data_IF_253185504701
#
_entry.id   IF_253185504701
#
_cell.length_a   1.000
_cell.length_b   1.000
_cell.length_c   1.000
_cell.angle_alpha   90.00
_cell.angle_beta   90.00
_cell.angle_gamma   90.00
#
_symmetry.space_group_name_H-M   'P 1'
#
loop_
_entity.id
_entity.type
_entity.pdbx_description
1 polymer ?
#
# COMPACT_ATOMS: atom_id res chain seq x y z
N UNK A 1 -4.99 6.31 -13.42
CA UNK A 1 -3.85 5.92 -13.68
C UNK A 1 -3.60 5.22 -11.62
N UNK A 2 -2.66 5.52 -11.44
CA UNK A 2 -2.99 5.10 -9.59
C UNK A 2 -3.93 4.49 -8.98
N UNK A 3 -4.76 4.86 -9.02
CA UNK A 3 -6.24 3.49 -8.57
C UNK A 3 -5.83 2.31 -9.29
N UNK A 4 -6.12 2.26 -10.38
CA UNK A 4 -5.92 0.81 -11.42
C UNK A 4 -4.77 0.40 -10.95
N UNK A 5 -3.49 1.13 -11.01
CA UNK A 5 -1.93 0.32 -10.73
C UNK A 5 -2.00 -0.43 -9.04
N UNK A 6 -2.74 0.40 -8.18
CA UNK A 6 -2.93 -0.16 -6.70
C UNK A 6 -3.92 -1.16 -6.99
N UNK A 7 -5.24 -1.70 -8.01
CA UNK A 7 -5.70 -2.51 -7.64
C UNK A 7 -5.46 -3.69 -8.49
N UNK A 8 -4.48 -3.03 -9.32
CA UNK A 8 -4.32 -4.49 -10.18
C UNK A 8 -3.37 -4.74 -9.63
N UNK A 9 -2.08 -4.64 -9.54
CA UNK A 9 -0.93 -5.06 -8.75
C UNK A 9 -0.81 -6.31 -7.76
N UNK A 10 -0.54 -7.60 -8.75
CA UNK A 10 -0.38 -8.69 -8.37
C UNK A 10 0.00 -8.77 -6.37
N UNK A 11 1.86 -8.30 -6.51
CA UNK A 11 2.46 -8.02 -5.92
C UNK A 11 2.51 -7.52 -4.78
N UNK A 12 1.46 -6.40 -5.10
CA UNK A 12 1.13 -5.51 -3.58
C UNK A 12 0.15 -5.88 -2.85
N UNK A 13 -0.76 -6.52 -3.41
CA UNK A 13 -2.16 -7.34 -3.15
C UNK A 13 -1.47 -8.86 -2.01
N UNK A 14 -0.47 -9.44 -2.73
CA UNK A 14 0.52 -10.80 -2.19
C UNK A 14 1.11 -10.03 -0.82
N UNK A 15 1.66 -8.98 -0.79
CA UNK A 15 2.46 -8.04 0.10
C UNK A 15 1.41 -7.81 1.21
N UNK A 16 -0.14 -7.80 0.88
CA UNK A 16 -0.83 -7.18 2.32
C UNK A 16 -1.30 -8.84 2.60
N UNK A 17 -1.45 -9.88 1.70
CA UNK A 17 -1.59 -11.05 2.26
C UNK A 17 -0.78 -11.36 3.38
N UNK A 18 0.73 -11.45 3.09
CA UNK A 18 1.74 -11.79 3.83
C UNK A 18 1.56 -11.11 4.97
N UNK A 19 1.55 -10.10 5.08
CA UNK A 19 1.32 -8.90 6.07
C UNK A 19 -0.03 -9.81 7.12
N UNK A 20 -0.80 -9.52 6.71
CA UNK A 20 -2.17 -10.27 7.28
C UNK A 20 -1.83 -11.65 8.27
N UNK A 21 -1.54 -12.42 6.93
CA UNK A 21 -1.12 -13.77 7.61
C UNK A 21 0.32 -13.95 8.52
N UNK A 22 1.14 -13.25 7.93
CA UNK A 22 1.99 -12.77 9.61
C UNK A 22 1.56 -12.09 10.88
N UNK A 23 0.80 -11.39 10.64
CA UNK A 23 0.07 -10.50 11.91
C UNK A 23 -1.13 -11.67 12.35
N UNK A 24 -1.80 -12.35 12.10
CA UNK A 24 -2.64 -13.25 12.66
C UNK A 24 -1.89 -14.02 13.46
N UNK A 25 -0.74 -14.85 12.51
CA UNK A 25 0.37 -15.77 12.99
C UNK A 25 0.80 -15.52 14.42
N UNK A 26 1.35 -14.41 14.30
CA UNK A 26 1.89 -13.88 15.84
C UNK A 26 1.01 -13.30 16.63
N UNK A 27 -0.22 -13.14 16.38
CA UNK A 27 -1.51 -12.53 17.54
C UNK A 27 -2.18 -13.76 17.69
N UNK A 28 -1.96 -14.99 17.10
CA UNK A 28 -2.57 -16.47 16.78
C UNK A 28 -3.26 -16.81 18.50
N UNK A 29 -4.27 -17.24 19.10
CA UNK A 29 -4.56 -17.22 20.83
C UNK A 29 -4.91 -15.67 21.84
N UNK A 30 -5.10 -14.58 20.73
CA UNK A 30 -5.39 -13.37 21.57
C UNK A 30 -6.37 -12.80 20.30
N UNK A 31 -6.93 -11.91 21.34
CA UNK A 31 -8.14 -10.93 20.43
C UNK A 31 -7.78 -10.44 19.13
N UNK A 32 -6.58 -10.05 19.03
CA UNK A 32 -5.94 -9.83 17.60
C UNK A 32 -5.48 -10.73 16.70
N UNK A 33 -5.75 -11.85 16.87
CA UNK A 33 -5.36 -13.27 15.61
C UNK A 33 -6.73 -13.15 15.32
N UNK A 34 -6.75 -14.17 13.89
CA UNK A 34 -7.77 -14.66 13.14
C UNK A 34 -8.65 -12.95 12.54
N UNK A 35 -7.77 -11.99 12.20
CA UNK A 35 -8.28 -10.70 11.64
C UNK A 35 -8.79 -11.20 10.17
N UNK A 36 -9.55 -11.10 9.27
CA UNK A 36 -9.76 -10.72 8.05
C UNK A 36 -9.38 -9.57 7.20
N UNK A 37 -9.02 -8.36 8.22
CA UNK A 37 -8.51 -7.58 7.43
C UNK A 37 -8.06 -6.41 8.10
N UNK A 38 -6.80 -5.63 7.77
CA UNK A 38 -6.15 -4.74 8.64
C UNK A 38 -6.24 -3.35 7.82
N UNK A 39 -6.32 -2.22 8.81
CA UNK A 39 -6.38 -0.91 8.15
C UNK A 39 -4.55 -0.63 7.19
N UNK A 40 -4.37 -0.35 6.38
CA UNK A 40 -3.27 0.16 5.41
C UNK A 40 -2.11 1.12 6.71
N UNK A 41 -2.41 1.86 7.40
CA UNK A 41 -1.63 2.39 8.34
C UNK A 41 -1.03 1.05 8.89
N UNK A 42 -1.30 0.43 9.32
CA UNK A 42 -0.65 -0.90 9.77
C UNK A 42 0.68 -0.87 9.20
N UNK A 43 0.88 -0.79 7.81
CA UNK A 43 2.01 -0.84 7.10
C UNK A 43 3.17 0.36 7.45
N UNK A 44 2.88 1.14 7.45
CA UNK A 44 3.95 1.85 8.28
C UNK A 44 4.72 1.60 9.73
N UNK A 45 4.23 1.07 10.30
CA UNK A 45 4.07 0.24 12.00
C UNK A 45 4.64 -1.07 11.57
N UNK A 46 5.17 -1.85 10.37
CA UNK A 46 5.96 -2.64 10.49
C UNK A 46 7.60 -2.66 10.35
N UNK A 47 8.25 -1.69 10.38
CA UNK A 47 9.53 -1.10 10.33
C UNK A 47 9.64 -1.22 11.89
N UNK A 48 8.54 -0.97 13.08
CA UNK A 48 8.74 -0.46 14.20
C UNK A 48 8.45 -1.54 15.14
N UNK A 49 8.64 -2.87 14.06
CA UNK A 49 8.05 -4.29 15.19
C UNK A 49 9.50 -5.35 15.17
N UNK A 50 10.05 -4.86 16.32
CA UNK A 50 11.39 -5.32 16.14
C UNK A 50 11.38 -6.33 16.62
N UNK A 51 12.58 -7.36 16.34
CA UNK A 51 12.78 -8.54 16.85
C UNK A 51 14.11 -8.57 17.89
N UNK A 52 14.12 -10.12 18.76
CA UNK A 52 14.46 -9.91 19.89
C UNK A 52 16.42 -9.91 19.46
N UNK A 53 16.47 -9.52 18.48
CA UNK A 53 18.01 -9.03 18.17
C UNK A 53 17.83 -7.07 18.06
N UNK A 54 16.52 -6.80 18.29
CA UNK A 54 16.88 -5.19 18.48
C UNK A 54 17.00 -4.85 16.38
N UNK A 55 17.66 -5.65 15.75
CA UNK A 55 17.72 -4.85 14.50
C UNK A 55 17.17 -5.96 13.54
N UNK A 56 16.51 -6.99 13.61
CA UNK A 56 15.42 -7.18 12.20
C UNK A 56 13.86 -7.02 12.76
N UNK A 57 13.31 -6.54 11.52
CA UNK A 57 11.76 -5.85 11.87
C UNK A 57 11.08 -6.83 11.05
N UNK A 58 9.73 -6.68 11.74
CA UNK A 58 8.52 -7.41 10.75
C UNK A 58 9.14 -6.84 9.72
N UNK A 59 8.99 -6.10 8.99
CA UNK A 59 8.73 -5.68 7.93
C UNK A 59 10.10 -6.72 6.89
N UNK A 60 11.32 -6.84 7.65
CA UNK A 60 12.49 -7.32 7.09
C UNK A 60 12.04 -9.44 6.92
N UNK A 61 11.16 -9.43 8.18
CA UNK A 61 10.59 -10.87 7.51
C UNK A 61 9.81 -11.47 6.97
N UNK A 62 8.75 -10.11 6.45
CA UNK A 62 7.42 -9.85 5.79
C UNK A 62 8.41 -10.16 3.92
N UNK A 63 9.32 -8.87 4.02
CA UNK A 63 9.82 -9.11 2.78
C UNK A 63 11.01 -10.34 2.32
N UNK A 64 11.29 -10.94 3.44
CA UNK A 64 12.29 -11.76 2.96
C UNK A 64 11.34 -13.08 2.59
N UNK A 65 10.07 -13.32 3.30
CA UNK A 65 9.05 -14.05 2.53
C UNK A 65 8.39 -14.19 1.02
N UNK A 66 8.39 -12.88 1.34
CA UNK A 66 7.74 -12.49 -0.53
C UNK A 66 9.08 -12.38 -1.35
N UNK A 67 10.53 -12.01 -1.01
CA UNK A 67 11.42 -12.34 -1.90
C UNK A 67 11.55 -13.94 -2.32
N UNK A 68 11.60 -14.93 -1.33
CA UNK A 68 11.31 -16.17 -1.41
C UNK A 68 10.38 -17.00 -2.69
N UNK A 69 9.07 -16.20 -2.10
CA UNK A 69 8.44 -17.22 -3.19
C UNK A 69 7.97 -16.32 -4.23
N UNK A 70 8.44 -15.35 -4.39
CA UNK A 70 8.29 -14.67 -5.89
C UNK A 70 9.42 -15.22 -6.61
N UNK A 71 11.09 -15.23 -6.09
CA UNK A 71 11.67 -16.07 -6.81
C UNK A 71 12.00 -17.40 -7.17
N UNK A 72 10.60 -18.17 -6.61
CA UNK A 72 10.30 -19.22 -6.98
C UNK A 72 9.91 -18.98 -8.59
N UNK A 73 9.01 -18.58 -8.11
CA UNK A 73 7.51 -18.30 -9.59
C UNK A 73 8.67 -18.12 -10.63
N UNK A 74 9.64 -16.54 -10.41
CA UNK A 74 10.31 -16.08 -11.52
C UNK A 74 11.06 -16.84 -12.20
N UNK A 75 11.57 -17.78 -11.03
CA UNK A 75 12.53 -19.15 -11.91
C UNK A 75 11.77 -20.48 -12.54
N UNK A 76 10.88 -20.64 -12.11
CA UNK A 76 9.11 -21.07 -12.78
C UNK A 76 9.20 -20.27 -14.44
N UNK A 77 8.75 -19.42 -14.29
CA UNK A 77 8.39 -18.78 -15.74
C UNK A 77 9.44 -18.82 -16.42
N UNK A 78 10.72 -18.23 -16.05
CA UNK A 78 11.81 -18.65 -17.52
C UNK A 78 12.13 -20.06 -17.63
N UNK A 79 11.83 -20.98 -16.29
CA UNK A 79 11.97 -22.27 -17.38
C UNK A 79 10.78 -23.42 -17.96
N UNK A 80 9.70 -22.39 -17.96
CA UNK A 80 8.90 -22.58 -18.97
C UNK A 80 8.32 -22.45 -20.16
N UNK A 81 9.98 -22.36 -21.02
CA UNK A 81 10.43 -22.32 -21.87
C UNK A 81 11.27 -23.46 -22.65
N UNK A 82 11.72 -24.08 -22.04
CA UNK A 82 12.71 -25.37 -22.11
C UNK A 82 12.08 -26.66 -21.36
N UNK A 83 11.38 -27.43 -22.23
CA UNK A 83 11.14 -29.05 -21.84
C UNK A 83 10.49 -29.24 -20.55
N UNK A 84 9.58 -29.76 -20.45
CA UNK A 84 8.57 -30.64 -19.68
C UNK A 84 9.52 -32.07 -18.93
N UNK A 85 10.36 -31.81 -17.99
CA UNK A 85 10.45 -33.35 -17.33
C UNK A 85 10.91 -33.05 -15.53
N UNK A 86 10.68 -33.58 -15.00
CA UNK A 86 11.08 -33.77 -13.22
C UNK A 86 11.09 -31.97 -12.82
N UNK A 87 9.94 -32.07 -12.16
CA UNK A 87 9.77 -31.75 -10.36
C UNK A 87 7.87 -31.42 -10.15
N UNK A 88 7.38 -32.54 -10.44
CA UNK A 88 5.62 -32.81 -9.58
C UNK A 88 6.31 -33.11 -8.62
N UNK A 89 7.34 -32.54 -7.48
CA UNK A 89 7.30 -32.47 -6.30
C UNK A 89 7.29 -31.65 -5.32
N UNK A 90 6.00 -31.10 -4.51
CA UNK A 90 6.15 -29.87 -3.48
C UNK A 90 6.59 -30.12 -2.34
N UNK A 91 7.59 -30.90 -2.08
CA UNK A 91 8.40 -31.92 -0.89
C UNK A 91 10.01 -32.26 -1.31
N UNK A 92 10.93 -30.71 -1.23
CA UNK A 92 12.63 -30.51 -1.08
C UNK A 92 12.97 -28.97 -1.18
N UNK A 93 12.17 -28.20 -0.53
CA UNK A 93 13.17 -27.08 -0.61
C UNK A 93 14.64 -26.52 -0.19
N UNK A 94 15.03 -27.94 0.89
CA UNK A 94 15.60 -28.53 2.39
C UNK A 94 17.13 -28.47 1.51
N UNK A 95 16.81 -29.34 -0.15
CA UNK A 95 18.12 -30.03 -0.67
C UNK A 95 18.29 -29.46 -2.09
N UNK A 96 17.74 -27.97 -1.95
CA UNK A 96 18.05 -27.26 -3.03
C UNK A 96 20.00 -27.19 -3.03
N UNK A 97 20.70 -27.11 -4.20
CA UNK A 97 21.92 -26.62 -4.05
C UNK A 97 22.14 -25.30 -3.61
N UNK A 98 23.15 -24.40 -3.16
CA UNK A 98 23.37 -23.45 -2.64
C UNK A 98 22.91 -22.62 -3.55
N UNK A 99 23.35 -22.45 -4.59
CA UNK A 99 23.43 -22.02 -6.29
C UNK A 99 22.21 -21.68 -6.20
N UNK A 100 21.56 -22.37 -6.13
CA UNK A 100 19.62 -22.59 -6.28
C UNK A 100 18.98 -21.50 -6.10
N UNK A 101 19.36 -21.67 -4.53
CA UNK A 101 18.73 -20.90 -3.24
C UNK A 101 19.44 -19.38 -3.46
N UNK A 102 20.74 -19.00 -3.65
CA UNK A 102 20.87 -17.59 -3.99
C UNK A 102 20.74 -17.32 -5.52
N UNK A 103 20.55 -17.79 -6.42
CA UNK A 103 19.55 -17.41 -7.68
C UNK A 103 18.33 -17.20 -8.03
N UNK A 104 16.97 -17.75 -6.98
CA UNK A 104 15.79 -17.82 -6.11
C UNK A 104 15.51 -16.38 -5.66
N UNK A 105 17.11 -16.10 -4.67
CA UNK A 105 16.84 -14.53 -3.66
C UNK A 105 17.13 -13.85 -4.58
N UNK A 106 17.86 -13.91 -5.38
CA UNK A 106 18.33 -12.53 -6.09
C UNK A 106 17.28 -12.18 -7.47
N UNK A 107 16.84 -13.26 -7.66
CA UNK A 107 15.74 -13.17 -8.75
C UNK A 107 14.45 -12.68 -8.14
N UNK A 108 14.16 -12.54 -6.72
CA UNK A 108 13.01 -12.71 -6.21
C UNK A 108 13.12 -11.06 -5.59
N UNK A 109 14.41 -10.95 -5.21
CA UNK A 109 14.51 -9.31 -4.45
C UNK A 109 14.68 -8.48 -5.89
N UNK A 110 15.22 -8.78 -6.69
CA UNK A 110 14.93 -7.79 -8.31
C UNK A 110 13.47 -8.10 -8.41
N UNK A 111 12.15 -9.09 -8.07
CA UNK A 111 10.76 -8.86 -8.53
C UNK A 111 10.40 -7.73 -7.37
N UNK A 112 10.73 -8.15 -6.14
CA UNK A 112 10.44 -7.14 -4.72
C UNK A 112 10.90 -5.35 -5.04
N UNK A 113 12.00 -5.41 -5.47
CA UNK A 113 12.75 -4.19 -5.59
C UNK A 113 11.97 -3.21 -7.07
N UNK A 114 11.42 -3.74 -7.70
CA UNK A 114 10.75 -4.12 -8.81
C UNK A 114 9.38 -2.96 -8.03
N UNK A 115 8.57 -3.13 -7.33
CA UNK A 115 7.18 -2.60 -7.22
C UNK A 115 7.60 -1.48 -6.91
N UNK A 116 7.88 -0.49 -6.17
CA UNK A 116 7.95 0.97 -6.37
C UNK A 116 7.75 1.16 -8.04
N UNK A 117 8.63 0.82 -8.87
CA UNK A 117 8.00 0.91 -10.18
C UNK A 117 6.95 0.96 -11.29
N UNK A 118 6.57 -0.27 -10.73
CA UNK A 118 5.16 -1.07 -11.26
C UNK A 118 4.04 0.26 -10.70
N UNK A 119 4.28 1.40 -9.33
CA UNK A 119 3.33 1.83 -8.15
C UNK A 119 4.18 3.41 -8.73
N UNK A 120 4.45 3.48 -9.50
CA UNK A 120 5.07 4.92 -9.72
C UNK A 120 3.86 6.02 -10.01
N UNK A 121 2.79 6.01 -10.59
CA UNK A 121 1.62 6.84 -10.35
C UNK A 121 1.23 6.95 -8.90
N UNK A 122 1.09 6.19 -8.37
CA UNK A 122 0.58 6.34 -6.98
C UNK A 122 1.56 7.32 -6.10
N UNK A 123 2.85 7.26 -6.21
CA UNK A 123 3.70 7.88 -5.97
C UNK A 123 3.56 9.56 -6.36
N UNK A 124 2.98 10.00 -7.65
CA UNK A 124 2.57 10.74 -7.90
C UNK A 124 1.37 11.32 -7.82
N UNK A 125 0.56 10.58 -7.45
CA UNK A 125 -1.24 10.76 -6.68
C UNK A 125 -0.73 11.33 -5.30
N UNK A 126 0.16 10.85 -4.23
CA UNK A 126 0.56 11.11 -3.35
C UNK A 126 1.00 12.64 -3.05
N UNK A 127 1.38 13.24 -4.01
CA UNK A 127 1.94 14.41 -4.14
C UNK A 127 0.87 15.36 -4.67
N UNK A 128 -0.35 15.04 -5.02
CA UNK A 128 -1.33 15.88 -5.01
C UNK A 128 -1.78 16.62 -3.90
N UNK A 129 -2.47 17.90 -3.70
CA UNK A 129 -3.26 18.57 -3.21
C UNK A 129 -4.35 18.52 -3.64
N UNK A 130 -5.52 17.62 -2.68
CA UNK A 130 -7.03 17.98 -3.45
C UNK A 130 -7.74 18.89 -3.25
N UNK A 131 -7.43 19.79 -2.11
CA UNK A 131 -7.83 20.94 -1.69
C UNK A 131 -7.45 21.84 -2.54
N UNK A 132 -6.15 22.10 -2.83
CA UNK A 132 -5.65 22.86 -3.80
C UNK A 132 -6.22 22.70 -5.07
N UNK A 133 -6.88 21.90 -5.40
CA UNK A 133 -7.31 21.45 -6.73
C UNK A 133 -8.78 22.05 -6.92
N UNK A 134 -9.41 21.48 -6.04
CA UNK A 134 -10.53 21.79 -5.45
C UNK A 134 -11.25 23.25 -5.41
N UNK A 135 -10.13 24.01 -4.51
CA UNK A 135 -10.40 25.46 -4.55
C UNK A 135 -9.94 26.21 -5.50
N UNK A 136 -9.13 25.76 -6.46
CA UNK A 136 -8.66 26.08 -7.66
C UNK A 136 -9.61 26.34 -9.13
N UNK A 137 -10.36 24.96 -9.38
CA UNK A 137 -11.00 24.86 -10.05
C UNK A 137 -13.04 25.55 -9.79
N UNK A 138 -13.34 25.62 -7.99
CA UNK A 138 -14.25 26.27 -7.58
C UNK A 138 -14.11 27.91 -7.86
N UNK A 139 -12.43 28.64 -7.95
CA UNK A 139 -12.40 30.04 -7.97
C UNK A 139 -12.43 30.39 -9.07
N UNK A 140 -11.61 29.46 -10.64
CA UNK A 140 -12.16 29.65 -11.74
C UNK A 140 -13.51 29.95 -12.11
N UNK A 141 -14.26 28.77 -11.74
CA UNK A 141 -15.68 29.09 -12.06
C UNK A 141 -16.55 30.30 -11.93
N UNK A 142 -16.24 30.82 -10.44
CA UNK A 142 -16.15 31.91 -9.63
C UNK A 142 -15.61 33.48 -10.74
N UNK A 143 -14.82 32.82 -11.33
CA UNK A 143 -14.46 34.43 -11.89
C UNK A 143 -14.95 34.57 -13.24
N UNK A 144 -15.36 32.87 -13.74
CA UNK A 144 -15.92 32.77 -15.01
C UNK A 144 -17.34 33.60 -14.84
N UNK A 145 -18.14 33.30 -13.78
CA UNK A 145 -19.29 33.62 -13.57
C UNK A 145 -19.66 35.37 -13.31
N UNK A 146 -18.41 35.94 -12.78
CA UNK A 146 -18.21 37.55 -12.34
C UNK A 146 -18.30 37.70 -14.39
N UNK A 147 -17.08 37.37 -15.43
CA UNK A 147 -16.80 37.78 -16.40
C UNK A 147 -18.37 38.01 -16.88
N UNK A 148 -19.18 36.36 -17.26
CA UNK A 148 -19.99 36.66 -17.72
C UNK A 148 -21.30 37.31 -17.20
N UNK A 149 -21.13 37.63 -15.68
CA UNK A 149 -22.08 38.64 -15.47
C UNK A 149 -21.97 40.23 -15.76
N UNK A 150 -20.92 40.77 -16.24
CA UNK A 150 -19.99 42.02 -16.49
C UNK A 150 -20.53 41.90 -18.57
N UNK A 151 -20.55 40.72 -19.59
CA UNK A 151 -20.59 40.93 -20.54
C UNK A 151 -22.26 41.35 -20.39
N UNK A 152 -22.99 40.25 -19.74
CA UNK A 152 -24.61 40.78 -19.83
C UNK A 152 -25.13 42.30 -19.30
N UNK A 153 -24.32 42.45 -18.07
CA UNK A 153 -25.22 44.13 -17.64
C UNK A 153 -24.56 45.02 -17.94
N UNK A 154 -22.82 45.14 -18.34
CA UNK A 154 -22.29 46.42 -18.62
C UNK A 154 -22.31 46.52 -19.88
N UNK A 155 -21.36 45.54 -20.83
CA UNK A 155 -21.22 45.48 -22.69
C UNK A 155 -22.75 45.60 -22.89
N UNK A 156 -23.45 45.41 -22.96
CA UNK A 156 -25.06 45.45 -23.89
C UNK A 156 -25.38 46.61 -24.16
N UNK A 157 -24.73 47.81 -23.20
CA UNK A 157 -24.78 49.16 -23.27
C UNK A 157 -23.87 49.75 -24.02
N UNK A 158 -23.28 48.87 -25.05
CA UNK A 158 -21.98 49.61 -25.35
C UNK A 158 -21.90 48.71 -26.66
N UNK A 159 -21.91 50.29 -28.19
CA UNK A 159 -22.89 49.60 -29.29
C UNK A 159 -22.55 47.83 -29.95
N UNK A 160 -23.33 47.93 -30.73
CA UNK A 160 -24.08 46.60 -30.92
C UNK A 160 -22.77 45.49 -31.69
N UNK A 161 -21.67 46.67 -32.33
CA UNK A 161 -20.61 45.83 -32.86
C UNK A 161 -19.41 45.85 -32.89
N UNK A 162 -19.11 46.43 -31.29
CA UNK A 162 -17.80 46.32 -31.11
C UNK A 162 -17.34 44.77 -31.16
N UNK A 163 -15.87 44.54 -31.60
CA UNK A 163 -14.21 43.65 -31.58
C UNK A 163 -14.58 43.13 -30.00
N UNK A 164 -14.44 43.99 -29.30
CA UNK A 164 -14.09 43.77 -27.92
C UNK A 164 -15.21 42.41 -27.44
N UNK A 165 -16.47 43.06 -27.73
CA UNK A 165 -17.91 42.49 -27.42
C UNK A 165 -17.80 41.09 -27.67
N UNK A 166 -18.02 40.77 -29.00
CA UNK A 166 -17.90 39.63 -29.83
C UNK A 166 -16.63 38.26 -28.94
N UNK A 167 -15.16 39.21 -29.01
CA UNK A 167 -13.94 38.60 -28.66
C UNK A 167 -14.12 37.89 -27.32
N UNK A 168 -14.65 38.86 -26.21
CA UNK A 168 -14.74 38.14 -24.81
C UNK A 168 -16.46 37.28 -24.64
N UNK A 169 -17.24 37.57 -25.51
CA UNK A 169 -18.49 36.70 -25.56
C UNK A 169 -17.67 34.90 -26.02
N UNK A 170 -17.10 35.11 -27.64
CA UNK A 170 -16.41 33.64 -27.45
C UNK A 170 -15.18 33.10 -26.76
N UNK A 171 -14.88 34.44 -25.66
CA UNK A 171 -13.66 33.51 -24.69
C UNK A 171 -14.67 33.16 -23.74
N UNK A 172 -16.03 33.93 -23.19
CA UNK A 172 -16.71 33.53 -21.59
C UNK A 172 -17.07 32.17 -22.10
N UNK A 173 -17.92 31.82 -23.44
CA UNK A 173 -18.51 30.60 -23.79
C UNK A 173 -17.57 29.30 -23.76
N UNK A 174 -16.44 29.33 -24.47
CA UNK A 174 -15.53 28.44 -24.46
C UNK A 174 -14.78 28.34 -23.12
N UNK A 175 -14.70 29.28 -22.34
CA UNK A 175 -14.37 29.12 -21.06
C UNK A 175 -15.19 28.75 -19.97
N UNK A 176 -16.64 28.91 -20.16
CA UNK A 176 -17.80 27.84 -19.46
C UNK A 176 -17.88 26.71 -20.35
N UNK A 177 -17.38 26.05 -21.37
CA UNK A 177 -16.96 24.71 -21.54
C UNK A 177 -16.13 23.87 -21.06
N UNK A 178 -14.76 24.12 -21.03
CA UNK A 178 -13.55 24.28 -20.41
C UNK A 178 -14.18 23.90 -18.80
N UNK A 179 -14.31 24.84 -17.86
CA UNK A 179 -14.52 24.61 -16.48
C UNK A 179 -15.20 23.90 -16.25
N UNK A 180 -16.56 23.64 -16.93
CA UNK A 180 -17.60 22.82 -16.91
C UNK A 180 -17.29 21.54 -17.27
N UNK A 181 -16.44 20.98 -17.80
CA UNK A 181 -15.94 20.01 -18.02
C UNK A 181 -14.53 19.85 -16.78
N UNK A 182 -13.82 20.33 -16.62
CA UNK A 182 -12.89 20.44 -15.22
C UNK A 182 -14.00 20.00 -13.97
N UNK A 183 -14.82 20.69 -13.52
CA UNK A 183 -15.37 20.49 -12.32
C UNK A 183 -16.35 18.91 -12.38
N UNK A 184 -16.71 18.93 -13.49
CA UNK A 184 -17.06 17.24 -13.92
C UNK A 184 -15.89 16.39 -13.67
N UNK A 185 -14.88 16.40 -14.40
CA UNK A 185 -13.70 15.61 -14.15
C UNK A 185 -13.21 15.49 -13.21
N UNK A 186 -12.82 16.81 -12.40
CA UNK A 186 -12.89 16.61 -10.71
C UNK A 186 -13.70 15.90 -9.66
N UNK A 187 -14.94 15.79 -10.11
CA UNK A 187 -15.91 14.75 -9.26
C UNK A 187 -15.89 13.27 -9.87
N UNK A 188 -15.75 13.15 -11.10
CA UNK A 188 -15.56 11.72 -11.49
C UNK A 188 -13.87 11.18 -10.52
N UNK A 189 -13.16 11.88 -10.78
CA UNK A 189 -11.36 11.40 -10.38
C UNK A 189 -11.57 11.42 -8.43
N UNK A 190 -12.32 11.82 -7.92
CA UNK A 190 -12.43 12.54 -6.28
C UNK A 190 -13.65 10.41 -6.29
N UNK A 191 -14.39 10.67 -7.15
CA UNK A 191 -15.40 8.93 -7.09
C UNK A 191 -14.27 8.40 -7.31
N UNK A 192 -13.77 7.85 -8.16
CA UNK A 192 -12.55 6.93 -8.58
C UNK A 192 -11.84 6.55 -7.26
N UNK A 193 -11.30 7.94 -6.96
CA UNK A 193 -10.55 7.72 -5.78
C UNK A 193 -11.42 7.00 -4.39
N UNK A 194 -12.21 7.89 -3.84
CA UNK A 194 -12.88 6.97 -2.86
C UNK A 194 -13.43 5.22 -3.11
N UNK A 195 -13.79 5.08 -4.58
CA UNK A 195 -13.80 4.44 -4.78
C UNK A 195 -12.88 3.15 -4.49
N UNK A 196 -11.67 3.44 -4.83
CA UNK A 196 -10.48 2.79 -4.48
C UNK A 196 -10.24 2.82 -3.00
N UNK A 197 -10.48 4.17 -2.48
CA UNK A 197 -10.04 3.60 -0.79
C UNK A 197 -11.01 2.55 0.04
N UNK A 198 -12.78 2.36 -0.43
CA UNK A 198 -12.93 1.87 -0.26
C UNK A 198 -12.64 0.47 -0.06
N UNK A 199 -12.33 -0.07 -1.28
CA UNK A 199 -11.72 -1.26 -1.52
C UNK A 199 -10.63 -1.51 -0.64
N UNK A 200 -9.93 -0.89 -0.16
CA UNK A 200 -9.07 -1.07 0.65
C UNK A 200 -9.37 -0.98 1.86
N UNK A 201 -10.03 -0.38 2.38
CA UNK A 201 -10.21 0.24 3.84
C UNK A 201 -11.78 -0.13 4.20
N UNK A 202 -12.77 -0.32 3.32
CA UNK A 202 -13.84 -0.34 3.25
C UNK A 202 -14.70 0.90 3.70
N UNK A 203 -15.73 0.91 4.43
CA UNK A 203 -16.44 2.46 4.14
C UNK A 203 -15.99 3.24 5.08
N UNK A 204 -14.71 3.66 4.65
CA UNK A 204 -13.78 4.43 4.77
C UNK A 204 -14.68 5.90 4.67
N UNK A 205 -14.39 7.13 5.95
CA UNK A 205 -15.11 8.25 6.53
C UNK A 205 -14.61 8.95 5.32
N UNK A 206 -15.62 10.04 5.09
CA UNK A 206 -14.57 11.23 4.34
C UNK A 206 -13.55 11.66 4.29
N UNK A 207 -12.55 11.30 5.09
CA UNK A 207 -11.10 11.90 5.20
C UNK A 207 -10.47 10.99 4.77
N UNK A 208 -10.33 9.66 3.99
CA UNK A 208 -9.43 9.17 3.49
C UNK A 208 -8.90 9.52 2.18
N UNK A 209 -9.52 10.46 1.08
CA UNK A 209 -9.21 10.49 0.00
C UNK A 209 -7.52 10.30 -0.50
N UNK A 210 -6.85 11.78 -0.67
CA UNK A 210 -5.30 10.92 -1.07
C UNK A 210 -4.56 10.34 -0.68
N UNK A 211 -5.14 10.06 1.19
CA UNK A 211 -4.12 9.70 1.96
C UNK A 211 -4.11 8.09 1.52
N UNK A 212 -4.66 7.30 1.19
CA UNK A 212 -4.22 6.15 0.36
C UNK A 212 -2.75 6.08 -0.20
N UNK A 213 -2.59 7.32 -1.18
CA UNK A 213 -1.43 7.36 -1.39
C UNK A 213 -0.38 7.76 -0.75
N UNK A 214 -0.54 8.64 -0.08
CA UNK A 214 0.77 8.82 0.78
C UNK A 214 1.20 7.58 1.66
N UNK A 215 0.24 6.54 2.00
CA UNK A 215 0.49 5.62 3.09
C UNK A 215 0.98 4.01 2.06
N UNK A 216 0.53 4.35 0.40
CA UNK A 216 1.24 3.01 0.11
C UNK A 216 2.52 3.37 -0.37
N UNK A 217 2.82 4.97 -0.48
CA UNK A 217 4.51 5.65 -1.29
C UNK A 217 5.35 5.34 0.26
N UNK A 218 4.68 5.96 1.42
CA UNK A 218 5.88 5.56 2.09
C UNK A 218 6.04 4.03 2.48
N UNK A 219 5.24 3.76 2.53
CA UNK A 219 5.75 2.01 2.53
C UNK A 219 6.03 1.61 1.55
N UNK A 220 6.19 1.79 0.26
CA UNK A 220 7.06 1.56 -0.73
C UNK A 220 8.76 2.14 -0.78
N UNK A 221 8.80 3.12 -0.04
CA UNK A 221 9.89 3.60 0.37
C UNK A 221 10.52 3.05 1.81
N UNK A 222 9.94 2.34 2.92
CA UNK A 222 10.03 1.30 3.58
C UNK A 222 10.57 0.14 3.04
N UNK A 223 9.87 -0.59 2.05
CA UNK A 223 9.48 -1.62 1.85
C UNK A 223 11.31 -1.82 0.80
N UNK A 224 11.72 -0.58 -0.32
CA UNK A 224 12.68 -0.17 -1.07
C UNK A 224 14.01 -0.45 0.29
N UNK A 225 13.97 0.32 1.07
CA UNK A 225 15.06 0.38 2.30
C UNK A 225 15.13 -1.17 2.76
N UNK A 226 14.12 -1.94 3.44
CA UNK A 226 13.97 -3.51 3.58
C UNK A 226 15.00 -4.57 2.37
N UNK A 227 14.48 -3.87 1.48
CA UNK A 227 15.13 -5.00 0.57
C UNK A 227 16.91 -4.39 0.20
N UNK A 228 16.98 -2.96 0.44
CA UNK A 228 18.40 -3.29 0.50
C UNK A 228 19.58 -3.56 1.68
N UNK A 229 18.83 -3.33 2.85
CA UNK A 229 18.91 -3.97 4.42
C UNK A 229 18.97 -5.83 3.74
N UNK A 230 18.10 -6.51 3.18
CA UNK A 230 18.15 -7.88 3.01
C UNK A 230 19.34 -8.24 1.86
N UNK A 231 19.45 -7.56 1.16
CA UNK A 231 20.74 -7.36 0.11
C UNK A 231 21.98 -7.73 0.84
N UNK A 232 22.67 -6.61 1.64
CA UNK A 232 23.67 -6.55 2.56
C UNK A 232 23.97 -7.91 3.55
N UNK A 233 22.70 -8.18 3.78
CA UNK A 233 22.40 -9.35 5.06
C UNK A 233 23.12 -10.74 4.55
N UNK A 234 24.13 -11.38 4.16
CA UNK A 234 25.10 -12.26 3.83
C UNK A 234 24.17 -13.32 4.98
N UNK A 235 23.74 -14.39 4.34
CA UNK A 235 23.00 -15.60 5.41
C UNK A 235 23.25 -15.92 6.68
N UNK A 236 22.70 -15.45 8.04
CA UNK A 236 23.39 -16.36 8.69
C UNK A 236 22.74 -17.76 8.94
N UNK A 237 23.23 -18.99 8.41
CA UNK A 237 23.58 -20.08 8.75
C UNK A 237 22.37 -20.15 10.13
N UNK A 238 21.91 -20.80 10.38
CA UNK A 238 21.42 -21.55 12.01
C UNK A 238 22.00 -22.52 12.07
N UNK A 239 22.94 -22.45 12.86
CA UNK A 239 23.69 -23.49 13.45
C UNK A 239 22.68 -24.72 14.06
N UNK A 240 22.42 -25.67 13.69
CA UNK A 240 21.17 -26.88 14.37
C UNK A 240 21.69 -26.83 15.88
N UNK A 241 20.46 -27.31 16.15
CA UNK A 241 20.68 -27.29 17.94
C UNK A 241 20.87 -28.29 18.18
N UNK A 242 22.37 -28.46 19.31
CA UNK A 242 22.60 -29.34 19.54
C UNK A 242 21.41 -30.28 20.35
N UNK A 243 20.90 -31.42 19.77
CA UNK A 243 20.12 -32.34 20.66
C UNK A 243 20.06 -32.07 21.74
N UNK A 244 19.31 -31.66 22.95
CA UNK A 244 18.74 -32.63 24.18
C UNK A 244 17.63 -32.42 24.19
N UNK A 245 16.93 -34.42 24.22
CA UNK A 245 15.17 -34.22 24.40
C UNK A 245 14.74 -33.66 25.43
N UNK A 246 13.64 -33.10 25.07
CA UNK A 246 12.69 -33.28 26.65
C UNK A 246 11.54 -32.94 25.66
N UNK A 247 10.56 -33.93 26.30
CA UNK A 247 8.94 -34.10 26.12
C UNK A 247 8.13 -33.22 26.11
N UNK A 248 7.16 -32.50 25.09
CA UNK A 248 6.07 -32.47 25.53
C UNK A 248 5.64 -31.47 26.16
N UNK A 249 5.01 -30.07 25.13
CA UNK A 249 4.06 -29.04 25.38
C UNK A 249 3.76 -28.36 24.09
N UNK A 250 3.05 -28.16 23.42
CA UNK A 250 2.89 -27.83 22.03
C UNK A 250 3.21 -26.64 22.56
N UNK A 251 4.71 -26.44 21.81
CA UNK A 251 5.47 -25.17 22.02
C UNK A 251 4.47 -23.90 20.67
N UNK A 252 4.59 -22.65 21.21
CA UNK A 252 4.51 -21.55 20.47
C UNK A 252 5.12 -21.29 18.94
N UNK A 253 5.14 -21.35 17.72
CA UNK A 253 5.40 -21.20 16.12
C UNK A 253 7.11 -20.74 16.71
N UNK A 254 8.17 -21.24 16.42
CA UNK A 254 9.37 -20.14 16.28
C UNK A 254 9.49 -18.55 15.91
N UNK A 255 8.68 -18.22 14.86
CA UNK A 255 7.93 -16.64 15.14
C UNK A 255 7.57 -16.18 16.42
N UNK A 256 7.35 -16.91 17.08
CA UNK A 256 6.42 -15.72 18.18
C UNK A 256 7.65 -15.27 19.26
N UNK A 257 8.89 -16.09 19.13
CA UNK A 257 9.96 -15.72 20.37
C UNK A 257 10.58 -15.22 19.32
N UNK A 258 10.63 -14.51 17.88
CA UNK A 258 11.20 -13.23 17.25
C UNK A 258 11.03 -12.30 17.87
N UNK A 259 9.90 -11.99 18.14
CA UNK A 259 9.38 -10.20 18.21
C UNK A 259 8.51 -10.21 19.80
N UNK A 260 8.98 -9.56 20.84
CA UNK A 260 8.37 -9.82 22.34
C UNK A 260 7.85 -8.43 22.28
N UNK A 261 8.05 -7.43 21.63
CA UNK A 261 7.38 -6.24 21.55
C UNK A 261 5.29 -6.22 21.65
N UNK A 262 4.91 -7.46 21.09
CA UNK A 262 3.90 -7.81 21.53
C UNK A 262 3.05 -8.58 22.31
N UNK A 263 4.07 -9.32 23.46
CA UNK A 263 3.46 -9.76 24.60
C UNK A 263 3.39 -8.47 26.13
N UNK A 264 4.02 -7.80 25.65
CA UNK A 264 3.76 -6.89 27.16
C UNK A 264 2.77 -5.87 26.97
N UNK A 265 1.93 -5.96 26.31
CA UNK A 265 0.44 -5.30 26.33
C UNK A 265 -0.75 -6.22 27.08
N UNK A 266 -0.18 -7.03 27.73
CA UNK A 266 -0.93 -7.68 28.29
C UNK A 266 -1.45 -7.63 30.38
N UNK A 267 -0.71 -6.07 30.47
CA UNK A 267 -0.76 -5.95 32.25
C UNK A 267 -1.75 -4.85 32.55
N UNK A 268 -2.25 -3.85 31.70
CA UNK A 268 -2.87 -2.63 32.27
C UNK A 268 -4.11 -2.47 31.41
N UNK A 269 -5.40 -3.39 31.63
CA UNK A 269 -6.31 -3.44 32.08
C UNK A 269 -7.26 -4.15 33.13
N UNK A 270 -7.12 -4.29 34.33
CA UNK A 270 -8.20 -3.97 35.73
C UNK A 270 -8.98 -4.00 35.10
N UNK A 271 -10.41 -4.03 35.07
CA UNK A 271 -11.71 -3.47 35.17
C UNK A 271 -11.54 -3.52 36.78
N UNK A 272 -12.37 -2.25 37.49
CA UNK A 272 -12.70 -2.60 38.50
C UNK A 272 -14.22 -2.06 38.37
N UNK A 273 -15.12 -3.22 38.52
CA UNK A 273 -16.33 -3.74 38.63
C UNK A 273 -16.87 -2.90 39.81
N UNK A 274 -17.51 -1.61 39.78
CA UNK A 274 -18.87 -1.97 40.64
C UNK A 274 -19.85 -1.16 39.89
N UNK A 275 -21.05 -2.04 39.96
CA UNK A 275 -22.59 -1.98 39.71
C UNK A 275 -23.17 -2.30 40.87
N UNK A 276 -23.81 -0.70 41.19
CA UNK A 276 -25.28 -1.21 42.31
C UNK A 276 -26.91 -1.50 41.49
N UNK A 277 -27.17 -2.28 42.01
CA UNK A 277 -28.63 -2.66 41.88
C UNK A 277 -29.57 -3.00 42.65
N UNK A 278 -30.68 -2.63 42.72
CA UNK A 278 -31.18 -1.71 43.69
C UNK A 278 -31.43 -1.80 44.96
#
# INVERSE_FOLDING_TARGET
AACEELKGNRLFRKLLEAVLKTGNRMNDGTFRGGAQAFKLDTLLKLADVKGTDGKTTLLHFVVQEIIRSEGVRAARATRGSENMSSLNSEENLENAPLETEDHFRSLGLQVVSGLGNELEDVKKAAAIDADMLTSTVSKLGGMLLKTKKFLDSEMQRIEENGHFVQTLTHFVEHAENEITWLHSEEKRILSVVKGTTDYFHGNAGKDEGLRLFIIVRDFLYMLDKACKEVRETPRRVPQGPRTKEVQGVTAPSPKRLLFPAILDRRVDSSDDDESPSP
#
